data_IF_327877898170
#
_entry.id   IF_327877898170
#
_cell.length_a   1.000
_cell.length_b   1.000
_cell.length_c   1.000
_cell.angle_alpha   90.00
_cell.angle_beta   90.00
_cell.angle_gamma   90.00
#
_symmetry.space_group_name_H-M   'P 1'
#
loop_
_entity.id
_entity.type
_entity.pdbx_description
1 polymer ?
#
# COMPACT_ATOMS: atom_id res chain seq x y z
N UNK A 1 -42.45 -19.36 18.11
CA UNK A 1 -40.93 -19.50 18.62
C UNK A 1 -41.29 -18.01 18.69
N UNK A 2 -40.34 -18.19 20.13
CA UNK A 2 -39.94 -16.66 20.90
C UNK A 2 -39.06 -16.44 19.63
N UNK A 3 -39.17 -14.89 19.18
CA UNK A 3 -38.10 -14.08 19.10
C UNK A 3 -37.15 -13.10 19.88
N UNK A 4 -36.07 -13.10 19.98
CA UNK A 4 -35.12 -12.09 20.41
C UNK A 4 -34.81 -11.29 19.54
N UNK A 5 -34.85 -9.76 20.02
CA UNK A 5 -33.63 -8.57 19.45
C UNK A 5 -32.80 -9.03 19.72
N UNK A 6 -31.84 -8.96 18.83
CA UNK A 6 -30.38 -8.37 18.59
C UNK A 6 -29.90 -7.37 18.14
N UNK A 7 -29.07 -6.37 18.79
CA UNK A 7 -28.48 -5.24 18.51
C UNK A 7 -27.05 -6.16 17.62
N UNK A 8 -26.69 -5.06 16.57
CA UNK A 8 -25.36 -5.65 16.08
C UNK A 8 -24.70 -4.51 15.26
N UNK A 9 -23.78 -4.48 15.51
CA UNK A 9 -22.84 -3.58 14.44
C UNK A 9 -21.62 -4.41 13.37
N UNK A 10 -21.79 -3.88 11.90
CA UNK A 10 -20.36 -4.17 11.18
C UNK A 10 -19.56 -3.72 10.98
N UNK A 11 -18.18 -4.41 11.19
CA UNK A 11 -16.88 -3.83 10.96
C UNK A 11 -16.73 -4.30 9.53
N UNK A 12 -16.28 -3.61 8.58
CA UNK A 12 -16.27 -3.92 7.43
C UNK A 12 -14.58 -3.45 7.13
N UNK A 13 -14.21 -4.49 6.04
CA UNK A 13 -12.42 -4.78 5.67
C UNK A 13 -11.83 -3.37 5.45
N UNK A 14 -12.05 -2.28 5.54
CA UNK A 14 -11.72 -0.93 5.56
C UNK A 14 -11.80 -0.26 6.23
N UNK A 15 -12.26 -1.29 7.84
CA UNK A 15 -11.92 -0.39 9.06
C UNK A 15 -13.35 0.37 9.74
N UNK A 16 -13.98 0.46 8.42
CA UNK A 16 -15.42 1.09 8.61
C UNK A 16 -16.63 0.73 9.54
N UNK A 17 -16.65 1.22 10.54
CA UNK A 17 -17.81 0.91 11.86
C UNK A 17 -19.11 1.34 11.01
N UNK A 18 -20.48 0.13 10.91
CA UNK A 18 -21.45 0.71 10.28
C UNK A 18 -22.03 0.62 11.79
N UNK A 19 -23.14 1.99 11.63
CA UNK A 19 -24.32 2.37 12.77
C UNK A 19 -24.95 1.22 13.10
N UNK A 20 -24.94 0.55 14.58
CA UNK A 20 -25.73 -0.48 15.00
C UNK A 20 -27.21 -1.03 14.53
N UNK A 21 -27.56 -1.89 14.24
CA UNK A 21 -28.66 -3.00 13.41
C UNK A 21 -29.59 -3.72 14.28
N UNK A 22 -30.82 -3.59 14.00
CA UNK A 22 -31.04 -4.81 14.63
C UNK A 22 -31.69 -5.78 14.15
N UNK A 23 -31.49 -7.35 14.71
CA UNK A 23 -32.19 -8.27 13.88
C UNK A 23 -32.72 -8.77 15.09
N UNK A 24 -33.95 -10.09 14.08
CA UNK A 24 -34.85 -11.19 14.82
C UNK A 24 -34.42 -12.23 14.84
N UNK A 25 -33.64 -12.84 15.81
CA UNK A 25 -33.81 -14.47 16.03
C UNK A 25 -34.66 -15.21 17.12
N UNK A 26 -34.24 -16.61 16.79
CA UNK A 26 -35.48 -17.64 18.02
C UNK A 26 -34.54 -16.78 18.87
N UNK A 27 -35.29 -17.38 20.16
CA UNK A 27 -35.05 -17.42 21.24
C UNK A 27 -33.40 -18.24 22.17
N UNK A 28 -33.62 -19.60 21.60
CA UNK A 28 -32.64 -20.58 21.65
C UNK A 28 -31.93 -20.83 20.52
N UNK A 29 -31.20 -19.73 20.06
CA UNK A 29 -30.28 -19.10 18.89
C UNK A 29 -29.07 -19.49 19.21
N UNK A 30 -28.11 -19.88 18.09
CA UNK A 30 -26.64 -19.78 18.54
C UNK A 30 -26.08 -18.94 17.77
N UNK A 31 -24.95 -18.44 17.87
CA UNK A 31 -24.00 -17.49 17.51
C UNK A 31 -24.43 -18.10 15.94
N UNK A 32 -24.07 -19.20 15.08
CA UNK A 32 -24.03 -19.53 14.25
C UNK A 32 -25.64 -19.10 13.27
N UNK A 33 -26.31 -19.51 14.23
CA UNK A 33 -27.81 -19.04 13.36
C UNK A 33 -27.98 -17.10 13.16
N UNK A 34 -27.13 -16.79 14.15
CA UNK A 34 -27.47 -14.97 14.18
C UNK A 34 -26.15 -14.46 12.97
N UNK A 35 -25.04 -15.33 12.88
CA UNK A 35 -23.84 -15.16 11.73
C UNK A 35 -24.65 -15.77 10.56
N UNK A 36 -25.96 -16.24 9.90
CA UNK A 36 -26.90 -16.64 9.06
C UNK A 36 -27.66 -15.36 8.84
N UNK A 37 -28.44 -15.15 9.85
CA UNK A 37 -29.67 -13.80 9.73
C UNK A 37 -28.68 -12.62 9.49
N UNK A 38 -27.54 -11.86 10.06
CA UNK A 38 -27.24 -11.20 9.68
C UNK A 38 -26.76 -10.95 8.31
N UNK A 39 -26.39 -12.24 7.52
CA UNK A 39 -25.95 -11.99 6.40
C UNK A 39 -26.95 -11.85 5.46
N UNK A 40 -27.85 -12.23 5.76
CA UNK A 40 -29.49 -12.44 4.98
C UNK A 40 -29.83 -11.05 5.45
N UNK A 41 -30.05 -10.21 6.33
CA UNK A 41 -30.61 -8.86 5.80
C UNK A 41 -29.25 -8.06 5.25
N UNK A 42 -28.02 -8.12 5.36
CA UNK A 42 -26.68 -7.15 5.16
C UNK A 42 -26.89 -8.11 3.70
N UNK A 43 -27.52 -8.45 2.83
CA UNK A 43 -26.99 -9.46 1.71
C UNK A 43 -26.23 -8.55 0.35
N UNK A 44 -26.39 -7.39 0.52
CA UNK A 44 -25.53 -6.61 -0.21
C UNK A 44 -24.29 -5.89 -0.15
N UNK A 45 -24.65 -5.87 1.62
CA UNK A 45 -23.16 -5.13 2.41
C UNK A 45 -22.00 -6.53 2.49
N UNK A 46 -22.61 -7.75 2.69
CA UNK A 46 -21.98 -9.04 2.85
C UNK A 46 -21.81 -9.71 1.41
N UNK A 47 -22.42 -9.61 -0.33
CA UNK A 47 -22.84 -10.75 -1.01
C UNK A 47 -22.07 -11.69 -1.48
N UNK A 48 -20.97 -11.41 -0.82
CA UNK A 48 -19.52 -12.60 -1.29
C UNK A 48 -18.86 -12.85 -0.17
N UNK A 49 -19.77 -12.55 1.13
CA UNK A 49 -19.24 -13.36 2.37
C UNK A 49 -19.73 -14.49 2.70
N UNK A 50 -19.55 -15.35 3.05
CA UNK A 50 -20.40 -16.69 3.92
C UNK A 50 -20.74 -16.41 5.44
N UNK A 51 -21.75 -16.39 5.40
CA UNK A 51 -22.07 -16.64 7.01
C UNK A 51 -20.96 -17.20 8.25
N UNK A 52 -20.39 -18.27 7.65
CA UNK A 52 -19.38 -19.04 7.86
C UNK A 52 -18.33 -17.90 8.38
N UNK A 53 -17.82 -17.36 7.56
CA UNK A 53 -16.25 -16.54 8.25
C UNK A 53 -16.68 -14.95 8.45
N UNK A 54 -17.91 -15.18 8.75
CA UNK A 54 -17.86 -13.45 10.24
C UNK A 54 -17.60 -14.31 11.22
N UNK A 55 -16.48 -13.04 11.87
CA UNK A 55 -15.85 -13.06 13.31
C UNK A 55 -16.82 -12.36 14.54
N UNK A 56 -17.89 -12.89 15.21
CA UNK A 56 -18.97 -12.46 15.99
C UNK A 56 -17.82 -12.22 17.62
N UNK A 57 -18.15 -11.03 18.15
CA UNK A 57 -17.63 -10.64 19.36
C UNK A 57 -18.82 -9.98 19.76
N UNK A 58 -18.74 -10.84 21.55
CA UNK A 58 -19.76 -10.21 22.61
C UNK A 58 -20.34 -8.82 22.46
N UNK A 59 -19.06 -7.44 22.16
CA UNK A 59 -19.56 -6.42 22.30
C UNK A 59 -17.97 -5.43 22.44
N UNK A 60 -18.23 -4.13 22.17
CA UNK A 60 -16.66 -3.30 21.96
C UNK A 60 -15.52 -4.25 22.33
N UNK A 61 -15.92 -4.23 24.19
CA UNK A 61 -14.79 -4.66 24.73
C UNK A 61 -14.11 -5.88 24.51
N UNK A 62 -15.15 -6.59 24.39
CA UNK A 62 -14.34 -8.13 23.63
C UNK A 62 -13.82 -8.09 21.98
N UNK A 63 -14.31 -7.24 21.45
CA UNK A 63 -13.23 -6.96 19.71
C UNK A 63 -12.04 -6.41 19.99
N UNK A 64 -11.95 -5.42 20.92
CA UNK A 64 -10.25 -4.29 21.98
C UNK A 64 -9.81 -5.54 22.37
N UNK A 65 -10.21 -6.67 23.26
CA UNK A 65 -9.64 -7.44 23.71
C UNK A 65 -8.90 -8.59 22.68
N UNK A 66 -9.81 -8.86 21.85
CA UNK A 66 -9.46 -9.91 20.37
C UNK A 66 -10.40 -11.21 21.08
N UNK A 67 -11.27 -11.10 22.04
CA UNK A 67 -12.01 -12.47 21.99
C UNK A 67 -13.16 -12.63 21.48
N UNK A 68 -13.34 -12.95 20.79
CA UNK A 68 -14.01 -13.68 20.02
C UNK A 68 -15.49 -14.87 20.08
N UNK A 69 -16.53 -15.12 20.34
CA UNK A 69 -17.58 -15.90 20.10
C UNK A 69 -17.16 -17.04 19.62
N UNK A 70 -17.55 -18.31 19.81
CA UNK A 70 -17.37 -19.92 19.18
C UNK A 70 -18.86 -19.80 18.47
N UNK A 71 -18.98 -20.52 17.58
CA UNK A 71 -20.19 -20.79 16.89
C UNK A 71 -21.56 -21.71 17.50
N UNK A 72 -20.81 -22.33 18.67
CA UNK A 72 -22.11 -23.23 19.28
C UNK A 72 -22.12 -22.36 20.69
N UNK A 73 -21.51 -20.89 20.95
CA UNK A 73 -22.34 -19.93 22.21
C UNK A 73 -23.71 -19.52 22.06
N UNK A 74 -24.52 -19.66 22.93
CA UNK A 74 -25.74 -18.59 23.06
C UNK A 74 -25.73 -17.49 23.20
N UNK A 75 -27.05 -16.93 22.22
CA UNK A 75 -27.06 -15.64 22.00
C UNK A 75 -28.22 -15.03 22.90
N UNK A 76 -28.96 -15.88 23.80
CA UNK A 76 -29.77 -15.28 25.04
C UNK A 76 -29.79 -14.28 25.85
N UNK A 77 -28.18 -13.99 25.74
CA UNK A 77 -27.76 -12.67 26.21
C UNK A 77 -27.24 -11.44 25.47
N UNK A 78 -27.02 -11.53 24.16
CA UNK A 78 -26.49 -10.83 23.64
C UNK A 78 -27.09 -9.62 22.92
N UNK A 79 -26.12 -8.60 22.87
CA UNK A 79 -26.94 -6.98 21.96
C UNK A 79 -28.33 -7.10 22.63
N UNK A 80 -28.47 -6.78 23.88
CA UNK A 80 -29.88 -6.42 24.54
C UNK A 80 -30.25 -4.65 24.36
N UNK A 81 -29.42 -4.05 24.35
CA UNK A 81 -29.28 -2.39 23.64
C UNK A 81 -27.53 -2.30 22.63
N UNK A 82 -28.11 -1.08 22.00
CA UNK A 82 -27.29 -0.79 21.08
C UNK A 82 -26.07 -0.36 21.74
N UNK A 83 -25.82 -0.04 22.80
CA UNK A 83 -24.35 -0.12 23.44
C UNK A 83 -23.17 -1.17 23.33
N UNK A 84 -24.05 -2.28 23.68
CA UNK A 84 -24.31 -4.13 24.01
C UNK A 84 -24.28 -4.91 22.63
N UNK A 85 -23.77 -3.60 21.52
CA UNK A 85 -24.21 -4.54 19.94
C UNK A 85 -22.93 -5.47 19.86
N UNK A 86 -23.33 -6.89 19.48
CA UNK A 86 -22.62 -7.72 18.62
C UNK A 86 -21.40 -6.70 17.82
N UNK A 87 -20.66 -7.23 17.80
CA UNK A 87 -20.06 -6.70 17.14
C UNK A 87 -19.26 -7.72 15.81
N UNK A 88 -19.77 -7.63 14.34
CA UNK A 88 -19.63 -8.32 13.86
C UNK A 88 -18.38 -8.37 12.80
N UNK A 89 -17.08 -8.53 12.33
CA UNK A 89 -15.86 -8.01 11.62
C UNK A 89 -15.97 -9.24 10.59
N UNK A 90 -16.10 -8.38 9.33
CA UNK A 90 -16.11 -9.26 7.82
C UNK A 90 -15.05 -8.75 7.48
N UNK A 91 -14.75 -10.53 7.09
CA UNK A 91 -12.99 -10.80 6.48
C UNK A 91 -12.83 -10.05 5.31
N UNK A 92 -11.37 -9.94 4.80
CA UNK A 92 -11.07 -9.17 3.57
C UNK A 92 -11.49 -10.75 2.64
N UNK A 93 -11.54 -10.52 1.34
CA UNK A 93 -11.71 -11.74 0.58
C UNK A 93 -10.23 -12.56 -0.23
N UNK A 94 -10.02 -13.76 0.30
CA UNK A 94 -9.26 -13.94 -0.58
C UNK A 94 -9.91 -14.74 -0.99
N UNK A 95 -10.33 -14.68 -2.40
CA UNK A 95 -10.74 -15.57 -3.17
C UNK A 95 -9.99 -16.24 -4.20
N UNK A 96 -9.98 -18.06 -3.96
CA UNK A 96 -9.60 -18.77 -5.24
C UNK A 96 -10.09 -18.42 -6.37
N UNK A 97 -9.70 -18.26 -7.71
CA UNK A 97 -9.59 -18.00 -9.05
C UNK A 97 -10.78 -18.81 -9.43
N UNK A 98 -12.04 -18.45 -10.15
CA UNK A 98 -12.47 -18.90 -11.15
C UNK A 98 -12.71 -18.75 -12.36
N UNK A 99 -12.80 -19.08 -13.74
CA UNK A 99 -12.95 -19.14 -14.87
C UNK A 99 -13.68 -17.94 -15.08
N UNK A 100 -13.54 -16.66 -16.26
CA UNK A 100 -14.81 -15.92 -17.18
C UNK A 100 -16.53 -16.41 -16.81
N UNK A 101 -16.71 -15.38 -16.79
CA UNK A 101 -17.67 -15.02 -17.17
C UNK A 101 -17.94 -13.74 -17.37
N UNK A 102 -18.15 -12.87 -18.67
CA UNK A 102 -18.82 -11.58 -18.67
C UNK A 102 -20.35 -11.24 -18.16
N UNK A 103 -20.81 -10.10 -17.26
CA UNK A 103 -21.78 -9.41 -17.49
C UNK A 103 -22.15 -8.07 -16.40
N UNK A 104 -21.81 -6.91 -17.18
CA UNK A 104 -22.50 -5.71 -16.14
C UNK A 104 -22.12 -5.24 -15.29
N UNK A 105 -21.60 -3.93 -15.33
CA UNK A 105 -21.30 -2.51 -14.40
C UNK A 105 -20.99 -1.43 -15.13
N UNK A 106 -20.51 -1.20 -15.85
CA UNK A 106 -19.89 -0.08 -16.53
C UNK A 106 -20.40 1.39 -16.34
N UNK A 107 -21.44 1.26 -15.21
CA UNK A 107 -21.74 2.74 -14.63
C UNK A 107 -21.55 2.93 -13.22
N UNK A 108 -21.48 2.12 -12.69
CA UNK A 108 -21.16 2.83 -11.25
C UNK A 108 -19.63 3.22 -10.55
N UNK A 109 -18.58 2.85 -11.63
CA UNK A 109 -17.25 3.26 -11.51
C UNK A 109 -16.77 4.35 -11.60
N UNK A 110 -17.86 4.98 -12.81
CA UNK A 110 -17.74 5.73 -13.52
C UNK A 110 -17.57 7.30 -12.58
N UNK A 111 -18.96 7.35 -12.42
CA UNK A 111 -19.30 8.38 -11.37
C UNK A 111 -18.85 8.87 -9.54
N UNK A 112 -18.02 7.78 -9.01
CA UNK A 112 -17.05 7.77 -8.06
C UNK A 112 -15.65 8.56 -8.54
N UNK A 113 -15.34 8.05 -9.88
CA UNK A 113 -14.12 8.33 -10.25
C UNK A 113 -14.19 9.95 -10.42
N UNK A 114 -15.41 10.07 -11.26
CA UNK A 114 -16.06 11.66 -11.79
C UNK A 114 -15.90 12.71 -10.59
N UNK A 115 -16.57 12.23 -9.36
CA UNK A 115 -16.56 12.49 -8.35
C UNK A 115 -15.40 13.13 -7.10
N UNK A 116 -14.53 12.30 -7.67
CA UNK A 116 -12.68 12.24 -7.41
C UNK A 116 -11.92 13.38 -7.83
N UNK A 117 -12.34 13.54 -9.10
CA UNK A 117 -11.61 14.22 -9.90
C UNK A 117 -12.64 15.46 -10.29
N UNK A 118 -13.42 16.07 -9.87
CA UNK A 118 -14.18 17.18 -9.65
C UNK A 118 -13.70 17.87 -9.15
N UNK A 119 -12.87 17.96 -7.98
CA UNK A 119 -12.87 18.28 -6.71
C UNK A 119 -10.93 18.60 -6.81
N UNK A 120 -10.71 18.32 -7.80
CA UNK A 120 -9.08 18.62 -7.88
C UNK A 120 -8.73 19.35 -8.73
N UNK A 121 -8.50 21.03 -8.66
CA UNK A 121 -8.23 21.47 -9.82
C UNK A 121 -7.33 22.88 -9.02
N UNK A 122 -6.54 23.07 -8.36
CA UNK A 122 -5.82 23.87 -8.45
C UNK A 122 -4.64 24.05 -6.88
N UNK A 123 -5.29 23.41 -6.12
CA UNK A 123 -4.07 23.15 -4.91
C UNK A 123 -2.93 22.09 -4.98
N UNK A 124 -1.93 21.92 -4.43
CA UNK A 124 -1.15 20.44 -4.34
C UNK A 124 -1.61 20.09 -3.61
N UNK A 125 -0.65 18.50 -3.31
CA UNK A 125 -1.29 17.01 -3.05
C UNK A 125 -0.49 17.29 -1.36
N UNK A 126 -1.60 17.83 -0.70
CA UNK A 126 -1.00 17.69 0.94
C UNK A 126 -0.69 16.53 1.51
N UNK A 127 -0.15 15.83 2.68
CA UNK A 127 0.03 14.93 3.32
C UNK A 127 1.14 15.53 4.27
N UNK A 128 1.59 14.38 5.11
CA UNK A 128 2.60 14.41 6.09
C UNK A 128 3.66 14.08 6.12
N UNK A 129 4.96 14.23 6.14
CA UNK A 129 6.68 13.69 5.87
C UNK A 129 6.63 13.36 7.63
N UNK A 130 6.13 12.27 7.85
CA UNK A 130 6.88 11.41 8.77
C UNK A 130 6.88 10.00 9.11
N UNK A 131 7.37 9.46 9.94
CA UNK A 131 6.88 7.51 10.49
C UNK A 131 6.07 7.79 11.39
N UNK A 132 5.07 7.10 11.22
CA UNK A 132 3.94 7.13 12.27
C UNK A 132 4.33 5.91 13.14
N UNK A 133 5.21 5.93 14.06
CA UNK A 133 5.54 5.23 14.80
C UNK A 133 4.20 5.96 16.36
N UNK A 134 3.14 5.73 15.96
CA UNK A 134 1.81 6.69 16.94
C UNK A 134 1.95 5.45 18.30
N UNK A 135 2.15 3.83 17.92
CA UNK A 135 2.10 3.35 19.27
C UNK A 135 3.58 2.32 19.08
N UNK A 136 3.39 1.88 20.60
CA UNK A 136 4.43 0.86 20.61
C UNK A 136 4.40 -0.45 20.04
N UNK A 137 3.69 -0.66 19.50
CA UNK A 137 3.66 -2.18 18.74
C UNK A 137 4.59 -2.03 17.38
N UNK A 138 3.87 -0.40 16.69
CA UNK A 138 4.62 -0.29 15.59
C UNK A 138 5.91 0.17 15.74
N UNK A 139 6.03 1.21 16.41
CA UNK A 139 7.79 1.66 16.78
C UNK A 139 8.82 0.27 16.95
N UNK A 140 8.17 -0.63 17.61
CA UNK A 140 8.68 -1.90 18.04
C UNK A 140 9.63 -2.80 17.05
N UNK A 141 8.67 -2.81 16.31
CA UNK A 141 8.46 -3.27 14.46
C UNK A 141 9.75 -2.85 13.72
N UNK A 142 9.32 -1.76 13.72
CA UNK A 142 10.71 -0.81 12.90
C UNK A 142 11.69 -0.86 13.81
N UNK A 143 11.94 -0.96 14.74
CA UNK A 143 13.26 -1.62 15.46
C UNK A 143 13.73 -2.68 15.03
N UNK A 144 12.60 -3.62 15.60
CA UNK A 144 13.29 -5.00 15.08
C UNK A 144 13.78 -5.31 13.58
N UNK A 145 13.16 -4.62 12.85
CA UNK A 145 13.44 -4.59 11.18
C UNK A 145 14.53 -4.09 10.96
N UNK A 146 15.15 -3.38 11.64
CA UNK A 146 16.25 -2.38 11.70
C UNK A 146 17.51 -3.32 12.21
N UNK A 147 16.81 -3.59 13.60
CA UNK A 147 18.11 -4.61 13.86
C UNK A 147 18.69 -5.70 13.30
N UNK A 148 17.53 -6.34 12.69
CA UNK A 148 17.67 -7.88 11.51
C UNK A 148 18.38 -7.04 10.63
N UNK A 149 17.96 -6.19 10.22
CA UNK A 149 18.40 -5.45 8.91
C UNK A 149 19.99 -5.29 8.61
N UNK A 150 20.79 -4.73 9.87
CA UNK A 150 22.07 -4.67 10.24
C UNK A 150 22.81 -5.80 10.29
N UNK A 151 22.47 -6.99 10.62
CA UNK A 151 22.87 -9.00 11.10
C UNK A 151 22.66 -9.04 9.34
N UNK A 152 21.61 -8.56 8.33
CA UNK A 152 21.88 -9.07 7.16
C UNK A 152 22.43 -8.14 6.33
N UNK A 153 22.95 -7.36 6.40
CA UNK A 153 23.45 -6.51 5.66
C UNK A 153 24.67 -6.70 4.55
N UNK A 154 25.04 -7.82 5.56
CA UNK A 154 26.83 -8.45 4.11
C UNK A 154 25.75 -10.08 3.18
N UNK A 155 24.55 -10.14 3.93
CA UNK A 155 24.06 -11.30 3.03
C UNK A 155 24.36 -11.69 1.45
N UNK A 156 24.22 -12.95 0.99
CA UNK A 156 24.49 -12.88 -0.70
C UNK A 156 23.46 -11.94 -1.21
N UNK A 157 22.75 -12.45 -1.03
CA UNK A 157 21.17 -11.64 -1.94
C UNK A 157 21.35 -9.77 -1.89
N UNK A 158 21.71 -9.26 -0.63
CA UNK A 158 22.13 -8.02 -0.76
C UNK A 158 23.14 -7.37 -1.29
N UNK A 159 24.16 -8.07 -1.31
CA UNK A 159 25.21 -7.49 -1.90
C UNK A 159 25.47 -8.09 -3.61
N UNK A 160 24.57 -8.87 -4.07
CA UNK A 160 24.14 -9.04 -5.54
C UNK A 160 23.31 -7.97 -5.79
N UNK A 161 22.14 -7.81 -4.71
CA UNK A 161 21.50 -6.30 -5.45
C UNK A 161 22.18 -5.36 -5.53
N UNK A 162 23.02 -4.68 -4.27
CA UNK A 162 24.19 -3.48 -4.46
C UNK A 162 24.46 -3.84 -5.83
N UNK A 163 25.36 -4.46 -5.97
CA UNK A 163 26.73 -4.99 -7.23
C UNK A 163 25.99 -4.07 -8.44
N UNK A 164 24.37 -5.23 -8.71
CA UNK A 164 23.85 -4.70 -9.83
C UNK A 164 23.14 -3.63 -10.36
N UNK A 165 22.64 -3.00 -8.84
CA UNK A 165 22.25 -1.18 -9.19
C UNK A 165 23.67 -0.76 -8.99
N UNK A 166 25.15 -0.81 -8.89
CA UNK A 166 25.75 -0.10 -9.45
C UNK A 166 26.55 -0.56 -10.51
N UNK A 167 26.34 -1.70 -11.44
CA UNK A 167 26.87 -1.99 -12.45
C UNK A 167 25.49 -1.02 -13.05
N UNK A 168 24.72 -1.42 -13.32
CA UNK A 168 23.73 -0.46 -13.79
C UNK A 168 23.53 1.21 -14.08
N UNK A 169 23.65 1.40 -12.74
CA UNK A 169 24.16 2.49 -12.53
C UNK A 169 25.23 3.40 -13.56
N UNK A 170 26.35 2.82 -13.20
CA UNK A 170 27.48 3.12 -13.74
C UNK A 170 27.54 2.85 -15.52
N UNK A 171 26.61 2.08 -16.21
CA UNK A 171 26.35 1.59 -17.67
C UNK A 171 26.03 2.77 -18.20
N UNK A 172 25.13 3.85 -17.25
CA UNK A 172 24.68 4.70 -18.25
C UNK A 172 25.65 6.14 -18.38
N UNK A 173 26.94 6.05 -18.15
CA UNK A 173 27.83 6.68 -18.38
C UNK A 173 27.67 6.38 -19.78
N UNK A 174 27.88 5.08 -20.78
CA UNK A 174 28.48 4.97 -21.72
C UNK A 174 26.58 4.22 -23.03
N UNK A 175 25.67 4.52 -22.14
CA UNK A 175 24.71 4.05 -23.30
C UNK A 175 22.83 4.24 -22.50
N UNK A 176 22.10 4.55 -23.45
CA UNK A 176 20.59 5.12 -23.17
C UNK A 176 19.63 3.98 -22.60
N UNK A 177 20.78 3.11 -22.19
CA UNK A 177 19.05 1.91 -21.82
C UNK A 177 18.90 1.18 -21.24
N UNK A 178 19.28 1.47 -19.99
CA UNK A 178 19.16 0.58 -18.18
C UNK A 178 18.58 1.31 -17.25
N UNK A 179 17.36 1.20 -16.85
CA UNK A 179 17.22 1.71 -15.34
C UNK A 179 18.52 0.64 -14.36
N UNK A 180 18.74 0.89 -13.34
CA UNK A 180 19.09 0.64 -12.15
C UNK A 180 17.87 -0.16 -11.47
N UNK A 181 17.29 -0.89 -11.88
CA UNK A 181 16.16 -1.34 -11.39
C UNK A 181 16.28 -3.09 -10.94
N UNK A 182 15.59 -3.70 -9.94
CA UNK A 182 15.22 -4.68 -9.43
C UNK A 182 14.43 -5.20 -8.93
N UNK A 183 13.88 -6.03 -9.39
CA UNK A 183 12.76 -6.75 -8.63
C UNK A 183 13.04 -7.95 -8.09
N UNK A 184 12.36 -7.40 -6.66
CA UNK A 184 13.27 -9.13 -5.92
C UNK A 184 11.39 -9.46 -5.76
N UNK A 185 11.43 -10.80 -6.65
CA UNK A 185 9.79 -11.84 -6.37
C UNK A 185 10.35 -12.51 -5.08
N UNK A 186 9.24 -13.15 -4.51
CA UNK A 186 9.20 -14.17 -3.39
C UNK A 186 7.74 -14.07 -3.11
N UNK A 187 7.40 -15.28 -2.47
CA UNK A 187 5.72 -15.85 -1.91
C UNK A 187 6.09 -14.99 -0.57
N UNK A 188 4.66 -14.49 -0.68
CA UNK A 188 4.45 -14.32 1.39
C UNK A 188 5.09 -14.97 2.75
N UNK A 189 5.69 -14.43 2.82
CA UNK A 189 6.96 -14.60 4.49
C UNK A 189 8.23 -15.24 3.94
N UNK A 190 8.67 -14.95 2.37
CA UNK A 190 10.21 -15.23 2.27
C UNK A 190 10.86 -14.18 2.22
N UNK A 191 10.72 -13.46 3.68
CA UNK A 191 11.83 -12.55 3.75
C UNK A 191 12.09 -11.30 3.16
N UNK A 192 11.14 -10.48 2.26
CA UNK A 192 11.42 -9.95 1.19
C UNK A 192 11.65 -8.69 1.98
N UNK A 193 10.27 -7.81 3.09
CA UNK A 193 10.48 -6.99 3.15
C UNK A 193 11.84 -6.63 4.24
N UNK A 194 12.59 -7.79 5.22
CA UNK A 194 13.51 -7.90 5.70
C UNK A 194 14.47 -7.73 4.92
N UNK A 195 14.41 -8.38 3.48
CA UNK A 195 15.41 -7.98 2.72
C UNK A 195 16.08 -6.58 2.38
N UNK A 196 14.55 -5.99 2.15
CA UNK A 196 14.45 -4.50 2.15
C UNK A 196 15.19 -3.91 3.50
N UNK A 197 14.91 -3.81 4.61
CA UNK A 197 15.31 -3.62 5.63
C UNK A 197 17.35 -3.50 5.81
N UNK A 198 17.24 -5.04 5.26
CA UNK A 198 19.11 -5.08 5.01
C UNK A 198 19.97 -4.57 3.92
N UNK A 199 18.83 -4.59 2.99
CA UNK A 199 19.26 -3.20 1.54
C UNK A 199 19.69 -1.75 2.44
N UNK A 200 18.50 -1.23 3.14
CA UNK A 200 18.58 0.01 3.78
C UNK A 200 19.74 0.40 4.75
N UNK A 201 20.01 -0.94 5.16
CA UNK A 201 21.69 -1.42 6.59
C UNK A 201 22.66 -1.25 4.98
N UNK A 202 22.84 -1.93 4.31
CA UNK A 202 23.87 -1.92 3.73
C UNK A 202 24.00 -0.34 3.10
N UNK A 203 23.10 0.02 2.22
CA UNK A 203 22.95 1.34 1.54
C UNK A 203 23.49 2.53 2.80
N UNK A 204 23.06 2.48 3.75
CA UNK A 204 23.51 3.66 4.65
C UNK A 204 25.13 3.44 5.51
N UNK A 205 25.21 1.84 5.18
CA UNK A 205 26.75 1.65 5.96
C UNK A 205 27.47 2.28 4.97
N UNK A 206 27.34 2.30 3.62
CA UNK A 206 27.74 2.96 2.28
C UNK A 206 27.69 4.41 2.25
N UNK A 207 27.33 5.33 3.46
CA UNK A 207 26.23 6.62 3.25
C UNK A 207 25.47 6.98 1.84
N UNK A 208 24.60 6.13 1.04
CA UNK A 208 24.06 6.22 0.17
C UNK A 208 22.64 6.68 0.90
N UNK A 209 21.84 7.45 0.18
CA UNK A 209 20.93 8.10 0.57
C UNK A 209 19.52 7.24 -0.28
N UNK A 210 18.58 6.57 0.91
CA UNK A 210 18.03 5.57 0.63
C UNK A 210 16.20 5.49 1.42
N UNK A 211 15.40 5.77 0.06
CA UNK A 211 13.96 6.51 0.37
C UNK A 211 13.24 4.67 0.14
N UNK A 212 12.51 4.37 1.49
CA UNK A 212 11.44 3.10 1.54
C UNK A 212 10.37 3.82 1.63
N UNK A 213 9.78 3.14 0.61
CA UNK A 213 8.14 3.39 0.50
C UNK A 213 6.86 2.50 0.17
N UNK A 214 5.51 2.28 0.44
CA UNK A 214 4.89 1.32 -0.01
C UNK A 214 4.14 1.77 -0.86
N UNK A 215 4.05 0.48 -2.13
CA UNK A 215 3.62 0.50 -3.82
C UNK A 215 2.06 0.91 -3.43
N UNK A 216 1.13 0.25 -2.35
CA UNK A 216 -0.19 0.68 -2.13
C UNK A 216 -0.67 1.51 -1.23
N UNK A 217 -1.35 2.29 -0.71
CA UNK A 217 -2.12 3.00 0.04
C UNK A 217 -2.11 1.73 1.38
N UNK A 218 -0.94 2.09 2.50
CA UNK A 218 -1.38 1.02 3.50
C UNK A 218 -2.48 1.50 4.45
N UNK A 219 -3.10 0.18 5.16
CA UNK A 219 -4.69 0.66 5.52
C UNK A 219 -4.14 0.11 7.31
N UNK A 220 -5.46 0.14 7.85
CA UNK A 220 -5.15 -0.49 9.48
C UNK A 220 -4.95 -2.01 9.49
N UNK A 221 -5.03 -2.80 8.16
CA UNK A 221 -4.98 -4.49 8.26
C UNK A 221 -3.75 -4.28 8.13
N UNK A 222 -2.74 -3.51 7.60
CA UNK A 222 -1.49 -4.36 6.88
C UNK A 222 -0.59 -4.11 9.06
N UNK A 223 0.70 -5.31 8.11
CA UNK A 223 1.63 -5.42 9.36
C UNK A 223 1.97 -3.99 9.68
N UNK A 224 2.78 -4.50 11.36
CA UNK A 224 2.98 -2.92 11.99
C UNK A 224 4.12 -2.47 11.24
N UNK A 225 5.30 -3.06 10.76
CA UNK A 225 6.22 -2.66 9.80
C UNK A 225 5.81 -1.66 9.20
N UNK A 226 4.67 -1.88 8.25
CA UNK A 226 4.24 -1.21 6.92
C UNK A 226 3.52 0.09 7.73
N UNK A 227 3.08 0.29 8.96
CA UNK A 227 2.36 1.13 9.29
C UNK A 227 3.01 2.56 9.70
N UNK A 228 4.47 2.39 10.22
CA UNK A 228 5.20 3.32 10.26
C UNK A 228 5.37 4.09 9.29
N UNK A 229 5.04 3.87 7.90
CA UNK A 229 5.61 4.54 6.98
C UNK A 229 4.42 4.65 6.02
N UNK A 230 2.75 4.99 6.69
CA UNK A 230 1.40 4.94 6.23
C UNK A 230 1.42 6.81 5.74
N UNK A 231 1.58 7.20 5.89
CA UNK A 231 1.80 8.92 5.71
C UNK A 231 2.89 8.98 4.58
N UNK A 232 3.75 9.00 4.58
CA UNK A 232 4.81 9.16 3.64
C UNK A 232 4.58 8.64 2.28
N UNK A 233 4.11 7.08 2.85
CA UNK A 233 3.77 6.30 1.15
C UNK A 233 2.32 6.34 0.89
N UNK A 234 1.34 6.86 2.07
CA UNK A 234 0.40 7.50 1.52
C UNK A 234 0.41 8.90 0.59
N UNK A 235 1.33 9.94 1.03
CA UNK A 235 1.43 10.84 0.03
C UNK A 235 2.09 10.61 -1.34
N UNK A 236 3.01 9.73 -1.48
CA UNK A 236 3.49 9.16 -2.35
C UNK A 236 2.02 8.63 -3.77
N UNK A 237 1.40 7.42 -2.67
CA UNK A 237 0.33 7.29 -3.58
C UNK A 237 -0.61 8.06 -4.30
N UNK A 238 -0.79 9.35 -3.49
CA UNK A 238 -1.27 10.30 -3.59
C UNK A 238 -1.45 10.85 -4.79
N UNK A 239 0.09 11.31 -5.00
CA UNK A 239 0.69 12.16 -5.97
C UNK A 239 0.88 10.84 -7.46
N UNK A 240 1.24 9.66 -7.30
CA UNK A 240 1.14 8.44 -8.57
C UNK A 240 -0.37 8.70 -8.76
N UNK A 241 -0.93 8.61 -8.15
CA UNK A 241 -2.70 8.58 -8.36
C UNK A 241 -2.91 10.03 -9.31
N UNK A 242 -2.36 10.98 -9.00
CA UNK A 242 -2.93 12.51 -9.48
C UNK A 242 -1.95 12.42 -10.55
N UNK A 243 -1.40 11.73 -10.97
CA UNK A 243 -0.17 11.50 -12.47
C UNK A 243 -1.05 10.71 -13.23
N UNK A 244 -1.31 9.51 -12.56
CA UNK A 244 -1.82 8.29 -13.69
C UNK A 244 -3.04 8.68 -14.01
N UNK A 245 -3.97 9.59 -14.33
CA UNK A 245 -5.05 10.10 -14.69
C UNK A 245 -5.06 10.55 -15.47
N UNK A 246 -3.70 11.03 -16.04
CA UNK A 246 -3.32 11.58 -17.48
C UNK A 246 -3.17 10.24 -18.72
N UNK A 247 -3.03 9.36 -18.14
CA UNK A 247 -3.01 8.13 -19.02
C UNK A 247 -3.88 7.45 -18.79
N UNK A 248 -4.77 7.46 -19.97
CA UNK A 248 -5.76 6.53 -20.54
C UNK A 248 -5.34 5.22 -20.76
N UNK A 249 -6.14 4.12 -20.30
CA UNK A 249 -5.93 2.94 -20.14
C UNK A 249 -4.59 2.15 -20.51
N UNK A 250 -3.95 1.35 -21.15
CA UNK A 250 -2.89 0.02 -21.01
C UNK A 250 -1.27 1.02 -21.47
N UNK A 251 -1.61 2.35 -22.04
CA UNK A 251 -0.18 3.44 -22.38
C UNK A 251 0.34 3.43 -21.24
N UNK A 252 1.36 3.41 -21.27
CA UNK A 252 2.78 3.71 -20.12
C UNK A 252 3.61 4.90 -20.87
N UNK A 253 3.83 6.00 -20.30
CA UNK A 253 4.54 6.88 -20.54
C UNK A 253 6.05 6.99 -20.84
N UNK A 254 6.58 6.90 -22.03
CA UNK A 254 7.45 7.00 -22.54
C UNK A 254 8.82 8.05 -21.91
N UNK A 255 9.94 8.11 -22.25
CA UNK A 255 10.63 9.16 -21.97
C UNK A 255 10.44 10.50 -22.24
N UNK A 256 10.12 10.41 -23.37
CA UNK A 256 9.90 11.98 -24.34
C UNK A 256 8.42 12.53 -23.75
N UNK A 257 7.73 11.38 -23.19
CA UNK A 257 6.38 12.08 -22.71
C UNK A 257 6.36 12.30 -21.51
N UNK A 258 7.56 11.77 -20.61
CA UNK A 258 7.62 12.14 -19.11
C UNK A 258 8.01 13.03 -19.13
N UNK A 259 9.51 13.73 -19.96
CA UNK A 259 9.89 15.00 -19.81
C UNK A 259 9.35 15.91 -20.58
N UNK A 260 8.47 16.18 -20.69
CA UNK A 260 7.78 17.30 -21.35
C UNK A 260 6.24 17.76 -20.16
N UNK A 261 6.13 16.90 -19.16
CA UNK A 261 5.24 17.48 -18.14
C UNK A 261 5.58 17.72 -16.63
N UNK A 262 4.75 18.17 -16.44
CA UNK A 262 4.88 18.83 -14.47
C UNK A 262 4.36 17.37 -13.76
N UNK A 263 4.87 17.07 -13.06
CA UNK A 263 4.35 15.76 -11.88
C UNK A 263 4.31 15.93 -10.92
N UNK A 264 3.06 15.30 -10.03
CA UNK A 264 3.13 15.58 -8.57
C UNK A 264 4.19 14.70 -8.06
N UNK A 265 4.49 13.05 -9.27
CA UNK A 265 5.52 12.68 -8.66
C UNK A 265 6.97 13.02 -8.23
N UNK A 266 7.14 13.65 -9.54
CA UNK A 266 8.20 14.42 -9.86
C UNK A 266 8.23 15.46 -8.98
N UNK A 267 7.59 16.30 -7.99
CA UNK A 267 7.72 17.18 -6.79
C UNK A 267 7.95 16.21 -5.61
N UNK A 268 7.03 15.11 -5.38
CA UNK A 268 7.42 14.05 -4.18
C UNK A 268 8.87 13.63 -4.13
N UNK A 269 9.28 13.28 -5.58
CA UNK A 269 10.86 13.11 -5.45
C UNK A 269 11.39 13.96 -4.81
N UNK A 270 11.18 15.26 -5.60
CA UNK A 270 12.49 16.30 -5.45
C UNK A 270 12.27 16.66 -3.69
N UNK A 271 11.21 16.34 -2.92
CA UNK A 271 11.13 17.03 -2.13
C UNK A 271 11.54 16.14 -0.80
N UNK A 272 11.81 14.80 -1.42
CA UNK A 272 12.50 13.57 -0.85
C UNK A 272 14.17 13.96 -0.67
N UNK A 273 14.30 14.42 -2.09
CA UNK A 273 15.64 14.36 -2.41
C UNK A 273 16.27 15.56 -1.16
N UNK A 274 15.62 16.51 -1.69
CA UNK A 274 15.54 17.77 -0.30
C UNK A 274 15.90 17.40 1.09
N UNK A 275 14.78 16.98 1.97
CA UNK A 275 14.63 16.61 3.13
C UNK A 275 15.39 15.27 3.81
N UNK A 276 15.23 14.06 2.69
CA UNK A 276 16.17 13.24 3.16
C UNK A 276 17.47 13.00 2.92
N UNK A 277 18.76 13.28 3.36
CA UNK A 277 19.92 12.61 3.33
C UNK A 277 20.61 11.06 3.76
N UNK A 278 19.89 10.83 4.14
CA UNK A 278 20.42 9.73 4.86
C UNK A 278 19.18 7.95 4.51
N UNK A 279 18.07 8.48 5.46
CA UNK A 279 17.23 7.66 4.89
C UNK A 279 15.19 8.41 5.87
N UNK A 280 14.54 7.78 5.02
CA UNK A 280 12.92 8.01 5.86
C UNK A 280 12.86 6.84 6.77
N UNK A 281 13.63 5.51 6.59
CA UNK A 281 13.66 4.88 7.78
C UNK A 281 14.86 4.93 9.13
N UNK A 282 14.96 6.36 9.02
CA UNK A 282 16.04 6.32 10.64
C UNK A 282 15.82 8.01 10.49
N UNK A 283 15.39 8.82 9.60
CA UNK A 283 15.18 10.39 9.85
C UNK A 283 13.46 10.37 9.88
N UNK A 284 13.19 10.90 11.14
CA UNK A 284 11.54 11.66 10.94
C UNK A 284 11.63 13.51 11.29
N UNK A 285 10.78 13.74 10.16
CA UNK A 285 10.49 15.41 10.38
C UNK A 285 9.28 15.69 10.81
N UNK A 286 8.27 14.52 10.78
CA UNK A 286 7.05 15.51 11.39
C UNK A 286 6.38 16.59 10.90
N UNK A 287 6.36 16.61 9.22
CA UNK A 287 6.08 17.69 9.11
C UNK A 287 4.77 17.69 8.00
N UNK A 288 3.64 18.50 8.16
CA UNK A 288 2.62 18.92 7.29
C UNK A 288 3.52 19.68 5.84
N UNK A 289 3.31 18.94 4.46
CA UNK A 289 3.80 19.04 3.42
C UNK A 289 2.61 19.27 2.29
N UNK A 290 2.74 20.42 1.24
CA UNK A 290 2.15 20.23 0.16
C UNK A 290 3.39 19.58 -1.19
N UNK A 291 2.41 18.79 -1.80
CA UNK A 291 3.55 18.56 -2.64
C UNK A 291 2.77 19.42 -4.19
N UNK A 292 3.50 19.81 -4.98
CA UNK A 292 3.67 20.61 -6.55
C UNK A 292 3.75 19.72 -7.16
N UNK A 293 3.32 20.02 -8.37
CA UNK A 293 3.86 19.15 -9.92
C UNK A 293 5.27 19.97 -9.92
N UNK A 294 6.37 19.29 -10.33
CA UNK A 294 7.42 19.80 -10.68
C UNK A 294 8.02 18.84 -12.05
N UNK A 295 8.81 19.94 -12.90
CA UNK A 295 8.89 19.62 -14.46
C UNK A 295 10.27 18.97 -14.12
N UNK A 296 10.50 17.82 -15.41
CA UNK A 296 11.96 16.86 -15.43
C UNK A 296 13.28 17.92 -14.99
N UNK A 297 13.16 18.82 -15.46
CA UNK A 297 14.71 19.77 -15.31
C UNK A 297 14.99 20.26 -13.77
N UNK A 298 13.68 20.35 -12.82
CA UNK A 298 13.85 20.59 -11.47
C UNK A 298 14.51 19.67 -10.84
N UNK A 299 14.09 18.29 -11.28
CA UNK A 299 14.29 17.19 -10.51
C UNK A 299 15.94 17.00 -10.87
N UNK A 300 16.13 16.86 -11.90
CA UNK A 300 17.71 17.09 -12.52
C UNK A 300 18.65 18.09 -11.66
N UNK A 301 18.18 19.16 -12.12
CA UNK A 301 18.86 19.93 -11.15
C UNK A 301 19.29 19.56 -9.68
N UNK A 302 18.40 19.17 -9.12
CA UNK A 302 18.41 18.71 -7.98
C UNK A 302 19.27 17.33 -8.01
N UNK A 303 19.42 16.32 -8.76
CA UNK A 303 20.45 14.91 -9.07
C UNK A 303 22.07 15.77 -9.41
N UNK A 304 21.59 17.07 -9.75
CA UNK A 304 22.80 17.44 -10.36
C UNK A 304 23.64 18.12 -9.14
N UNK A 305 23.46 18.01 -7.88
CA UNK A 305 24.16 18.09 -6.96
C UNK A 305 25.36 17.14 -6.85
N UNK A 306 26.31 17.32 -6.63
CA UNK A 306 27.97 16.98 -6.42
C UNK A 306 27.46 15.32 -4.79
N UNK A 307 26.52 15.60 -4.29
CA UNK A 307 26.06 15.15 -3.34
C UNK A 307 25.32 13.79 -3.89
N UNK A 308 24.74 14.13 -4.78
CA UNK A 308 23.98 12.89 -5.37
C UNK A 308 24.96 12.01 -6.86
N UNK A 309 25.42 13.13 -7.38
CA UNK A 309 26.29 12.21 -8.41
C UNK A 309 27.55 11.75 -7.86
N UNK A 310 27.87 11.89 -6.85
CA UNK A 310 29.10 11.07 -5.83
C UNK A 310 28.18 9.47 -4.91
N UNK A 311 26.72 10.47 -4.53
CA UNK A 311 26.06 8.89 -3.75
C UNK A 311 24.33 9.07 -4.43
N UNK A 312 24.78 7.74 -5.32
CA UNK A 312 22.89 7.95 -5.61
C UNK A 312 22.11 7.39 -5.20
N UNK A 313 21.24 8.27 -5.08
CA UNK A 313 19.95 8.11 -4.51
C UNK A 313 19.37 6.35 -4.68
N UNK A 314 18.76 5.69 -3.81
CA UNK A 314 18.04 4.41 -4.15
C UNK A 314 17.17 4.45 -3.42
N UNK A 315 15.61 3.99 -4.28
CA UNK A 315 14.26 4.22 -3.72
C UNK A 315 14.05 2.57 -3.31
N UNK A 316 13.30 2.02 -2.68
CA UNK A 316 12.85 1.09 -2.04
C UNK A 316 11.07 0.84 -2.19
N UNK A 317 10.04 -0.16 -3.21
CA UNK A 317 8.98 0.16 -3.06
C UNK A 317 8.93 -0.91 -2.74
N UNK A 318 8.18 -1.41 -1.52
CA UNK A 318 7.69 -2.40 -0.92
C UNK A 318 6.33 -2.89 -1.04
N UNK A 319 5.35 -4.02 -1.22
CA UNK A 319 4.33 -4.49 -1.35
C UNK A 319 3.77 -4.37 -2.59
N UNK A 320 4.73 -4.28 -3.55
CA UNK A 320 4.08 -4.39 -5.05
C UNK A 320 3.38 -5.70 -5.88
N UNK A 321 1.85 -5.54 -5.20
CA UNK A 321 0.80 -6.05 -5.66
C UNK A 321 0.46 -6.27 -7.18
N UNK A 322 1.12 -7.23 -8.29
CA UNK A 322 0.65 -7.41 -9.55
C UNK A 322 -1.01 -8.10 -9.61
N UNK A 323 -1.56 -6.90 -10.08
CA UNK A 323 -3.15 -7.25 -10.95
C UNK A 323 -3.00 -6.51 -12.29
N UNK A 324 -3.64 -7.39 -13.15
CA UNK A 324 -4.23 -6.20 -14.24
C UNK A 324 -4.27 -4.74 -14.23
N UNK A 325 -5.15 -4.67 -13.02
CA UNK A 325 -5.40 -3.12 -13.30
C UNK A 325 -4.11 -2.34 -12.02
N UNK A 326 -3.50 -2.76 -11.52
CA UNK A 326 -2.26 -2.47 -11.16
C UNK A 326 -0.99 -2.00 -11.89
N UNK A 327 -0.81 -3.14 -13.07
CA UNK A 327 0.11 -2.75 -13.99
C UNK A 327 0.51 -1.88 -15.01
N UNK A 328 -0.39 -0.79 -15.16
CA UNK A 328 -0.04 0.56 -14.98
C UNK A 328 0.38 0.97 -14.91
N UNK A 329 -0.36 0.92 -13.63
CA UNK A 329 0.77 2.02 -12.02
C UNK A 329 2.24 1.47 -12.19
N UNK A 330 2.54 0.48 -11.92
CA UNK A 330 3.78 -0.07 -11.88
C UNK A 330 4.78 0.10 -12.98
N UNK A 331 3.98 0.15 -14.29
CA UNK A 331 5.01 0.80 -15.57
C UNK A 331 5.04 2.17 -15.17
N UNK A 332 4.18 3.05 -14.90
CA UNK A 332 4.08 4.59 -14.69
C UNK A 332 5.69 4.90 -14.00
N UNK A 333 5.17 4.15 -12.39
CA UNK A 333 6.01 4.21 -11.39
C UNK A 333 7.80 4.50 -11.85
N UNK A 334 7.85 2.38 -12.36
CA UNK A 334 9.48 2.57 -12.86
C UNK A 334 9.64 2.87 -14.58
N UNK A 335 8.90 3.63 -15.34
CA UNK A 335 9.53 4.87 -16.05
C UNK A 335 9.24 6.06 -15.42
N UNK A 336 8.95 6.61 -14.21
CA UNK A 336 9.46 7.42 -13.89
C UNK A 336 10.85 7.61 -13.22
N UNK A 337 10.89 5.94 -12.49
CA UNK A 337 12.12 6.34 -11.91
C UNK A 337 13.20 6.02 -13.04
N UNK A 338 13.27 5.64 -14.05
CA UNK A 338 14.00 5.30 -15.59
C UNK A 338 14.21 6.85 -15.98
N UNK A 339 13.46 7.56 -15.75
CA UNK A 339 13.64 8.57 -16.66
C UNK A 339 14.37 9.96 -15.93
N UNK A 340 14.33 9.63 -14.59
CA UNK A 340 15.03 10.88 -13.56
C UNK A 340 16.71 9.75 -13.73
N UNK A 341 16.59 8.43 -14.17
CA UNK A 341 17.81 7.86 -13.77
C UNK A 341 18.34 7.33 -12.40
N UNK A 342 16.94 7.17 -11.56
CA UNK A 342 16.94 7.00 -9.90
C UNK A 342 17.19 5.36 -9.91
N UNK A 343 17.94 4.83 -8.98
CA UNK A 343 18.11 3.45 -8.46
C UNK A 343 16.79 2.97 -8.07
N UNK A 344 15.97 2.13 -8.06
CA UNK A 344 15.05 1.19 -7.91
C UNK A 344 15.40 -0.21 -7.63
N UNK A 345 14.39 -0.79 -6.66
CA UNK A 345 14.41 -1.84 -5.75
C UNK A 345 12.71 -2.12 -5.64
N UNK A 346 11.75 -3.00 -6.38
CA UNK A 346 11.02 -2.94 -6.25
C UNK A 346 10.60 -4.51 -5.67
N UNK A 347 9.64 -5.02 -4.28
CA UNK A 347 9.34 -6.00 -3.69
C UNK A 347 7.75 -6.28 -4.21
N UNK A 348 7.55 -7.48 -4.90
CA UNK A 348 6.19 -8.36 -5.06
C UNK A 348 6.30 -9.55 -5.20
N UNK A 349 5.58 -10.16 -5.24
CA UNK A 349 5.07 -12.08 -5.01
C UNK A 349 4.96 -12.39 -6.66
N UNK A 350 4.91 -11.33 -7.33
CA UNK A 350 4.54 -12.32 -8.99
C UNK A 350 5.71 -11.20 -9.89
N UNK A 351 6.69 -12.06 -10.66
CA UNK A 351 7.57 -11.61 -11.48
C UNK A 351 7.27 -11.07 -12.87
N UNK A 352 5.62 -11.20 -13.09
CA UNK A 352 5.43 -10.79 -14.56
C UNK A 352 6.13 -9.05 -14.36
N UNK A 353 5.71 -8.70 -12.85
CA UNK A 353 6.17 -6.95 -13.21
C UNK A 353 7.52 -6.75 -13.60
N UNK A 354 8.78 -7.31 -13.70
CA UNK A 354 9.85 -7.66 -13.86
C UNK A 354 9.51 -7.40 -15.36
N UNK A 355 9.18 -8.21 -15.82
CA UNK A 355 8.71 -8.99 -17.79
C UNK A 355 7.85 -7.69 -18.25
N UNK A 356 7.72 -6.22 -17.52
CA UNK A 356 6.39 -5.62 -18.59
C UNK A 356 7.85 -5.07 -19.30
N UNK A 357 6.64 -5.00 -20.76
CA UNK A 357 7.25 -3.75 -21.50
C UNK A 357 7.23 -2.62 -21.34
N UNK A 358 8.58 -1.40 -21.63
CA UNK A 358 8.62 -0.30 -21.40
C UNK A 358 6.91 0.66 -21.62
N UNK A 359 6.28 0.30 -22.72
CA UNK A 359 5.12 1.05 -23.35
C UNK A 359 4.13 -0.82 -23.62
N UNK A 360 3.07 0.17 -23.61
CA UNK A 360 1.84 -0.74 -24.68
C UNK A 360 0.98 0.23 -25.32
N UNK A 361 1.04 -0.04 -26.27
CA UNK A 361 0.78 0.42 -27.79
C UNK A 361 1.59 0.87 -28.28
N UNK A 362 1.43 1.55 -29.56
CA UNK A 362 2.61 1.55 -31.07
C UNK A 362 3.41 2.73 -30.68
N UNK A 363 4.91 2.51 -30.96
CA UNK A 363 5.56 3.74 -30.73
C UNK A 363 5.86 4.66 -31.68
#
# INVERSE_FOLDING_TARGET
MSLQAVWYRLVLPNGNILDPDLIQVPADSLVVHLKKAIKVENANALKDVDSSALKPYKNQASFDAKVALEVDDAVGGLGRSKAEAVVIVVPIKTTPSPSREASSSTLFATTKRAKYLSDMREDGVSGTLCLDSADDVVAKSLTQYLALGKLLENDLCVTKVIAWLNEVHNAKVHDSRGIPFAFLEGSSGKGKTQTAFALISKLQSLKLPVMYLLFNKPTLSFQPIYRNFKSISSLFYDCVLHDEVNYSGNESPGFVSLTSKSLYTFGFIALLLNRFKVSNAVENFDELVEVKALDYSTVLNILSDSLFISNPPTFIIDECSFDEKAAGRFRFIRNIFRTLGLRLVMLGTDGRAAMLMETMGKS
#
